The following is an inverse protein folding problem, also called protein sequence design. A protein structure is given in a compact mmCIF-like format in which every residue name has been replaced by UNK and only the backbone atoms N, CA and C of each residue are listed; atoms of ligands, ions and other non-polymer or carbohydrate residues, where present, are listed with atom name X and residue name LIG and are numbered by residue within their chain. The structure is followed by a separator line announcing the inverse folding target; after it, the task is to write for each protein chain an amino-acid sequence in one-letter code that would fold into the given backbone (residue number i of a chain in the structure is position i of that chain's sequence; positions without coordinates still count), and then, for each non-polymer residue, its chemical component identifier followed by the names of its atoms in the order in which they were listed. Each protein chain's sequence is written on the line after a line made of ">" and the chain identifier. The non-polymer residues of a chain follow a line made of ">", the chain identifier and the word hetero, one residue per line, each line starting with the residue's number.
data_IF_609832232073
#
_entry.id   IF_609832232073
#
_cell.length_a   1.000
_cell.length_b   1.000
_cell.length_c   1.000
_cell.angle_alpha   90.00
_cell.angle_beta   90.00
_cell.angle_gamma   90.00
#
_symmetry.space_group_name_H-M   'P 1'
#
loop_
_entity.id
_entity.type
_entity.pdbx_description
1 polymer ?
#
# COMPACT_ATOMS: atom_id res chain seq x y z
N UNK A 1 -0.90 -13.81 -3.19
CA UNK A 1 -0.58 -12.29 -2.77
C UNK A 1 -1.23 -11.49 -3.82
N UNK A 2 -2.61 -10.90 -3.32
CA UNK A 2 -3.20 -9.75 -4.40
C UNK A 2 -2.55 -8.35 -3.82
N UNK A 3 -2.06 -8.24 -3.07
CA UNK A 3 -1.29 -6.71 -2.98
C UNK A 3 -0.34 -6.25 -4.04
N UNK A 4 -0.37 -5.43 -4.95
CA UNK A 4 0.85 -5.03 -5.79
C UNK A 4 2.04 -3.85 -5.25
N UNK A 5 3.18 -3.86 -5.86
CA UNK A 5 3.52 -2.67 -5.23
C UNK A 5 3.23 -1.36 -5.98
N UNK A 6 4.05 -0.01 -5.60
CA UNK A 6 3.60 0.87 -6.41
C UNK A 6 4.76 1.89 -6.47
N UNK A 7 4.51 2.63 -7.62
CA UNK A 7 5.74 3.65 -7.99
C UNK A 7 4.67 4.69 -8.74
N UNK A 8 5.27 6.38 -8.75
CA UNK A 8 4.82 7.47 -8.97
C UNK A 8 5.42 7.79 -10.68
N UNK A 9 4.98 7.33 -11.62
CA UNK A 9 5.83 7.20 -12.76
C UNK A 9 5.32 5.94 -13.56
N UNK A 10 4.89 6.74 -14.58
CA UNK A 10 4.71 6.03 -16.04
C UNK A 10 5.82 5.13 -16.56
N UNK A 11 6.31 3.91 -15.96
CA UNK A 11 6.53 3.05 -16.01
C UNK A 11 6.00 1.78 -16.44
N UNK A 12 5.43 1.38 -17.84
CA UNK A 12 5.00 0.34 -18.10
C UNK A 12 5.98 -1.26 -17.87
N UNK A 13 7.25 -0.87 -17.75
CA UNK A 13 8.21 -2.18 -17.45
C UNK A 13 7.57 -2.95 -16.14
N UNK A 14 7.35 -2.47 -14.84
CA UNK A 14 7.22 -2.74 -14.01
C UNK A 14 6.00 -3.46 -13.80
N UNK A 15 4.57 -3.42 -14.93
CA UNK A 15 3.66 -3.80 -15.13
C UNK A 15 3.59 -5.52 -14.53
N UNK A 16 4.30 -6.50 -15.11
CA UNK A 16 4.54 -7.46 -14.95
C UNK A 16 5.87 -8.02 -14.65
N UNK A 17 6.07 -8.68 -13.25
CA UNK A 17 7.08 -9.02 -12.94
C UNK A 17 7.71 -9.99 -12.12
N UNK A 18 8.90 -11.04 -12.17
CA UNK A 18 9.25 -11.75 -11.18
C UNK A 18 10.12 -11.40 -10.55
N UNK A 19 10.01 -11.41 -8.84
CA UNK A 19 10.87 -11.07 -7.90
C UNK A 19 11.43 -12.14 -6.71
N UNK A 20 12.06 -11.86 -6.26
CA UNK A 20 12.81 -13.05 -5.34
C UNK A 20 13.44 -13.94 -5.94
N UNK A 21 14.15 -13.85 -7.09
CA UNK A 21 15.55 -14.35 -7.72
C UNK A 21 16.90 -13.75 -6.74
N UNK A 22 17.12 -15.16 -7.55
CA UNK A 22 18.76 -15.14 -7.32
C UNK A 22 18.99 -15.90 -5.58
N UNK A 23 18.42 -17.36 -5.89
CA UNK A 23 18.71 -17.99 -4.34
C UNK A 23 17.83 -17.83 -3.53
N UNK A 24 18.26 -19.16 -2.35
CA UNK A 24 17.32 -19.28 -0.83
C UNK A 24 17.30 -18.15 -0.22
N UNK A 25 18.78 -17.45 -0.01
CA UNK A 25 18.96 -15.90 0.71
C UNK A 25 18.38 -14.93 0.06
N UNK A 26 17.43 -15.11 -1.05
CA UNK A 26 16.72 -13.64 -2.01
C UNK A 26 15.64 -13.36 -1.24
N UNK A 27 15.49 -14.17 -1.12
CA UNK A 27 13.49 -14.59 -0.75
C UNK A 27 12.87 -15.75 -1.31
N UNK A 28 11.74 -15.77 -2.26
CA UNK A 28 11.23 -16.88 -2.67
C UNK A 28 10.21 -16.17 -3.64
N UNK A 29 10.62 -16.47 -5.28
CA UNK A 29 9.98 -16.63 -6.51
C UNK A 29 9.12 -16.50 -6.64
N UNK A 30 8.02 -15.59 -6.94
CA UNK A 30 6.92 -15.11 -7.60
C UNK A 30 6.56 -14.11 -8.55
N UNK A 31 5.67 -14.29 -8.78
CA UNK A 31 4.93 -13.21 -9.81
C UNK A 31 4.28 -11.96 -9.05
N UNK A 32 4.62 -10.41 -9.64
CA UNK A 32 4.09 -9.13 -9.00
C UNK A 32 4.22 -8.83 -10.11
N UNK A 33 3.44 -7.22 -9.68
CA UNK A 33 3.55 -5.75 -10.51
C UNK A 33 3.69 -5.14 -9.61
N UNK A 34 4.19 -3.37 -10.41
CA UNK A 34 3.60 -2.35 -9.84
C UNK A 34 2.52 -1.79 -10.41
N UNK A 35 1.37 -1.00 -9.77
CA UNK A 35 0.93 0.46 -9.96
C UNK A 35 0.96 1.50 -9.72
N UNK A 36 0.59 2.28 -10.55
CA UNK A 36 1.08 3.82 -10.36
C UNK A 36 0.63 4.34 -8.46
N UNK A 37 1.06 5.05 -8.31
CA UNK A 37 0.73 5.48 -6.53
C UNK A 37 -0.19 5.71 -6.52
N UNK A 38 -1.18 6.95 -7.03
CA UNK A 38 -2.55 6.89 -6.52
C UNK A 38 -3.51 6.21 -6.93
N UNK A 39 -3.23 4.48 -7.58
CA UNK A 39 -4.37 3.34 -7.72
C UNK A 39 -4.20 2.46 -6.73
N UNK A 40 -2.92 2.87 -5.43
CA UNK A 40 -2.97 2.10 -4.28
C UNK A 40 -4.51 2.25 -3.31
N UNK A 41 -5.07 0.97 -3.08
CA UNK A 41 -5.61 1.10 -1.94
C UNK A 41 -5.54 1.79 -0.61
N UNK A 42 -4.37 1.96 0.01
CA UNK A 42 -3.66 3.50 0.84
C UNK A 42 -3.97 4.70 0.31
N UNK A 43 -4.16 4.66 -0.99
CA UNK A 43 -4.42 6.59 -1.43
C UNK A 43 -5.93 6.41 -1.42
N UNK A 44 -6.75 5.34 -1.19
CA UNK A 44 -8.19 5.69 -1.11
C UNK A 44 -8.25 5.71 0.13
N UNK A 45 -7.38 4.69 0.83
CA UNK A 45 -7.87 5.11 2.68
C UNK A 45 -7.41 6.49 3.00
N UNK A 46 -6.29 6.94 2.69
CA UNK A 46 -6.28 8.15 2.95
C UNK A 46 -6.88 8.85 2.79
N UNK A 47 -7.57 8.86 1.55
CA UNK A 47 -9.01 10.32 0.94
C UNK A 47 -10.52 9.92 2.02
N UNK A 48 -10.02 8.74 2.41
CA UNK A 48 -11.65 8.47 3.10
C UNK A 48 -11.55 8.52 4.72
N UNK A 49 -10.49 8.62 5.06
CA UNK A 49 -10.23 8.17 6.95
C UNK A 49 -10.90 9.46 7.42
N UNK A 50 -11.12 9.47 8.60
CA UNK A 50 -11.36 10.96 9.15
C UNK A 50 -10.33 11.29 10.18
N UNK A 51 -10.03 10.55 10.78
CA UNK A 51 -8.92 10.67 11.24
C UNK A 51 -7.42 9.57 11.29
N UNK A 52 -6.24 10.05 12.55
CA UNK A 52 -5.34 8.97 12.50
C UNK A 52 -5.80 7.83 13.04
N UNK A 53 -6.98 7.22 13.62
CA UNK A 53 -6.66 6.26 14.24
C UNK A 53 -8.07 5.66 13.40
N UNK A 54 -8.97 6.20 12.89
CA UNK A 54 -9.92 5.95 11.21
C UNK A 54 -8.88 5.09 10.54
N UNK A 55 -7.61 6.20 10.26
CA UNK A 55 -6.37 5.74 9.05
C UNK A 55 -5.98 4.23 9.59
N UNK A 56 -5.40 4.04 10.56
CA UNK A 56 -5.17 2.74 11.18
C UNK A 56 -5.70 1.86 11.35
N UNK A 57 -7.40 1.75 11.63
CA UNK A 57 -8.20 0.54 11.32
C UNK A 57 -8.45 0.24 10.34
N UNK A 58 -8.58 1.48 9.29
CA UNK A 58 -8.50 0.95 7.99
C UNK A 58 -7.42 0.34 7.54
N UNK A 59 -6.29 0.19 7.74
CA UNK A 59 -5.20 -0.32 7.04
C UNK A 59 -4.97 -1.27 7.75
N UNK A 60 -5.48 -1.69 8.79
CA UNK A 60 -5.02 -2.95 9.19
C UNK A 60 -6.11 -4.01 8.83
N UNK A 61 -7.51 -3.44 8.18
CA UNK A 61 -8.56 -4.65 7.79
C UNK A 61 -8.18 -4.76 6.01
N UNK A 62 -7.30 -3.98 5.39
CA UNK A 62 -6.50 -4.22 4.22
C UNK A 62 -6.63 -5.99 3.92
N UNK A 63 -6.65 -6.97 3.22
CA UNK A 63 -6.30 -7.88 2.46
C UNK A 63 -5.14 -7.93 1.70
N UNK A 64 -3.65 -8.52 1.77
CA UNK A 64 -3.41 -8.21 1.42
C UNK A 64 -2.63 -9.75 0.56
N UNK A 65 -3.91 -10.57 0.74
CA UNK A 65 -3.51 -11.78 0.34
C UNK A 65 -4.62 -12.69 0.97
N UNK A 66 -4.07 -14.39 0.38
CA UNK A 66 -5.02 -15.44 0.89
C UNK A 66 -4.02 -16.59 1.48
N UNK A 67 -4.08 -17.15 2.34
CA UNK A 67 -2.88 -18.27 2.86
C UNK A 67 -3.37 -19.37 1.81
N UNK A 68 -2.63 -20.60 2.06
CA UNK A 68 -2.66 -22.12 1.96
C UNK A 68 -4.20 -22.71 1.68
N UNK A 69 -5.08 -22.29 2.79
CA UNK A 69 -6.34 -22.78 2.83
C UNK A 69 -7.37 -21.96 2.67
N UNK A 70 -6.74 -20.64 1.78
CA UNK A 70 -8.09 -20.11 1.10
C UNK A 70 -8.23 -18.53 2.32
N UNK A 71 -7.96 -18.64 3.60
CA UNK A 71 -8.48 -17.51 4.11
C UNK A 71 -7.62 -16.29 3.94
N UNK A 72 -8.24 -14.96 4.55
CA UNK A 72 -7.63 -13.82 4.03
C UNK A 72 -6.62 -13.44 4.80
N UNK A 73 -5.83 -12.74 4.62
CA UNK A 73 -4.41 -12.63 5.45
C UNK A 73 -4.75 -10.52 5.12
N UNK A 74 -4.68 -10.34 6.35
CA UNK A 74 -4.67 -8.93 6.54
C UNK A 74 -3.32 -8.34 6.70
N UNK A 75 -3.47 -7.09 6.42
CA UNK A 75 -1.90 -5.96 7.10
C UNK A 75 -1.93 -6.02 8.44
N UNK A 76 -3.16 -6.29 8.86
CA UNK A 76 -3.21 -5.94 10.40
C UNK A 76 -2.28 -7.34 10.82
N UNK A 77 -2.71 -8.53 9.95
CA UNK A 77 -1.86 -9.78 10.87
C UNK A 77 -0.43 -9.79 10.70
N UNK A 78 -0.11 -9.19 9.80
CA UNK A 78 1.01 -9.00 9.25
C UNK A 78 1.67 -7.68 10.30
N UNK A 79 1.13 -7.14 11.42
CA UNK A 79 1.60 -5.76 12.24
C UNK A 79 1.97 -4.96 11.61
N UNK A 80 1.31 -4.49 10.32
CA UNK A 80 2.11 -3.28 9.44
C UNK A 80 1.49 -2.10 9.50
N UNK A 81 -0.12 -2.11 9.79
CA UNK A 81 -0.83 -0.86 10.45
C UNK A 81 -0.26 0.29 11.37
N UNK A 82 0.76 -0.10 11.90
CA UNK A 82 1.56 1.00 13.20
C UNK A 82 2.36 1.53 12.44
N UNK A 83 3.01 0.88 11.71
CA UNK A 83 4.45 1.61 10.76
C UNK A 83 3.74 2.54 9.61
N UNK A 84 2.52 1.68 8.65
CA UNK A 84 1.88 2.39 7.80
C UNK A 84 1.58 4.11 8.22
N UNK A 85 0.91 3.89 9.47
CA UNK A 85 0.15 4.94 9.54
C UNK A 85 1.26 6.24 10.18
N UNK A 86 2.39 5.59 10.70
CA UNK A 86 3.28 6.22 11.27
C UNK A 86 3.85 7.10 9.82
N UNK A 87 4.20 6.99 8.83
CA UNK A 87 4.49 6.82 7.66
C UNK A 87 3.47 7.92 6.99
N UNK A 88 1.90 7.79 7.26
CA UNK A 88 1.28 8.61 7.00
C UNK A 88 0.62 9.72 7.70
N UNK A 89 1.06 10.14 8.67
CA UNK A 89 1.07 11.17 9.97
C UNK A 89 0.56 12.18 9.41
N UNK A 90 1.86 12.88 8.61
CA UNK A 90 2.00 14.41 8.57
C UNK A 90 1.21 14.23 6.91
N UNK A 91 1.03 13.18 6.28
CA UNK A 91 0.37 13.47 4.92
C UNK A 91 -1.07 13.53 4.94
N UNK A 92 -1.68 13.15 6.24
CA UNK A 92 -2.75 13.76 6.69
C UNK A 92 -3.90 14.74 6.67
N UNK A 93 -2.43 15.60 6.87
CA UNK A 93 -2.56 16.92 7.12
C UNK A 93 -2.89 17.94 5.84
N UNK A 94 -4.45 18.68 5.87
CA UNK A 94 -4.56 19.22 4.27
C UNK A 94 -3.87 19.71 3.82
N UNK A 95 -2.91 20.21 2.29
CA UNK A 95 -2.36 20.61 2.10
C UNK A 95 -3.25 22.61 1.64
N UNK A 96 -3.28 23.76 2.54
CA UNK A 96 -3.74 24.62 2.08
C UNK A 96 -2.90 25.63 1.15
N UNK A 97 -3.59 25.69 0.26
CA UNK A 97 -2.80 26.41 -1.03
C UNK A 97 -3.86 27.90 -1.63
N UNK A 98 -2.97 29.01 -2.37
CA UNK A 98 -3.99 30.10 -2.45
C UNK A 98 -4.20 29.83 -4.13
N UNK A 99 -4.95 30.65 -4.10
CA UNK A 99 -5.08 31.26 -5.77
C UNK A 99 -4.66 32.66 -6.17
N UNK A 100 -5.30 32.72 -7.71
CA UNK A 100 -4.78 34.19 -8.02
C UNK A 100 -5.50 35.23 -7.52
N UNK A 101 -6.49 35.18 -7.49
CA UNK A 101 -7.43 35.91 -6.48
C UNK A 101 -7.57 35.96 -5.04
N UNK A 102 -6.76 36.10 -4.31
CA UNK A 102 -6.26 35.20 -2.57
C UNK A 102 -6.52 34.02 -2.83
#
# INVERSE_FOLDING_TARGET
>A
ITWKRCVDMNDRQLRNVVDGLGGRVNGVPREDGFDITVASEIMAILCLAKDIDDLKERISKIVVGYNFEGNPVTAGDLKAQGAMTALLKDALKPNLVQTLEH
#
